data_IF_937443004977
#
_entry.id   IF_937443004977
#
_cell.length_a   1.000
_cell.length_b   1.000
_cell.length_c   1.000
_cell.angle_alpha   90.00
_cell.angle_beta   90.00
_cell.angle_gamma   90.00
#
_symmetry.space_group_name_H-M   'P 1'
#
loop_
_entity.id
_entity.type
_entity.pdbx_description
1 polymer ?
#
# COMPACT_ATOMS: atom_id res chain seq x y z
N UNK A 1 22.86 5.31 18.26
CA UNK A 1 21.67 5.58 18.06
C UNK A 1 20.90 3.74 17.76
N UNK A 2 19.62 3.42 18.45
CA UNK A 2 19.13 2.49 17.98
C UNK A 2 18.88 2.35 16.21
N UNK A 3 18.16 3.23 16.21
CA UNK A 3 17.78 3.18 14.47
C UNK A 3 19.28 3.46 13.83
N UNK A 4 20.41 4.40 13.80
CA UNK A 4 21.52 4.11 12.99
C UNK A 4 21.52 2.66 12.70
N UNK A 5 21.51 1.91 14.17
CA UNK A 5 22.29 0.64 14.02
C UNK A 5 21.45 -0.23 13.51
N UNK A 6 20.16 0.15 13.08
CA UNK A 6 18.99 -1.00 12.53
C UNK A 6 19.30 -0.61 11.22
N UNK A 7 19.76 0.33 10.63
CA UNK A 7 20.05 0.38 9.00
C UNK A 7 21.23 0.62 8.55
N UNK A 8 22.70 0.44 9.80
CA UNK A 8 23.61 0.30 9.04
C UNK A 8 23.75 -1.67 9.16
N UNK A 9 23.47 -1.84 10.15
CA UNK A 9 23.25 -3.41 10.07
C UNK A 9 22.14 -4.33 9.22
N UNK A 10 21.80 -3.67 7.85
CA UNK A 10 20.11 -3.62 7.10
C UNK A 10 18.94 -4.43 7.87
N UNK A 11 18.84 -4.32 9.25
CA UNK A 11 18.10 -5.29 9.90
C UNK A 11 16.50 -5.79 9.56
N UNK A 12 16.03 -4.48 8.85
CA UNK A 12 14.74 -5.13 8.12
C UNK A 12 15.02 -5.28 6.36
N UNK A 13 16.01 -5.57 5.87
CA UNK A 13 16.24 -5.37 4.55
C UNK A 13 15.21 -6.32 3.45
N UNK A 14 15.51 -7.95 4.37
CA UNK A 14 14.86 -8.86 3.95
C UNK A 14 13.21 -8.58 3.61
N UNK A 15 12.85 -7.49 4.87
CA UNK A 15 11.40 -6.95 4.87
C UNK A 15 11.23 -6.51 3.51
N UNK A 16 11.97 -4.89 3.50
CA UNK A 16 11.89 -3.97 2.70
C UNK A 16 11.84 -4.94 1.23
N UNK A 17 13.17 -6.04 0.93
CA UNK A 17 12.50 -6.45 -0.78
C UNK A 17 11.31 -7.25 -0.53
N UNK A 18 10.92 -7.73 0.31
CA UNK A 18 9.20 -8.44 0.64
C UNK A 18 8.25 -7.57 -0.34
N UNK A 19 8.16 -6.67 0.47
CA UNK A 19 7.33 -5.61 0.29
C UNK A 19 7.59 -5.17 -1.18
N UNK A 20 8.51 -4.59 -1.58
CA UNK A 20 9.19 -4.62 -2.91
C UNK A 20 8.85 -5.52 -4.15
N UNK A 21 8.89 -6.61 -4.20
CA UNK A 21 8.29 -8.04 -4.35
C UNK A 21 6.94 -8.46 -4.86
N UNK A 22 6.45 -7.72 -3.67
CA UNK A 22 4.44 -7.89 -3.69
C UNK A 22 4.13 -6.66 -4.20
N UNK A 23 4.64 -5.86 -4.20
CA UNK A 23 4.50 -4.96 -5.19
C UNK A 23 4.31 -4.55 -6.54
N UNK A 24 5.49 -5.46 -7.08
CA UNK A 24 5.74 -6.10 -8.24
C UNK A 24 4.81 -6.80 -8.82
N UNK A 25 4.42 -8.03 -8.13
CA UNK A 25 3.22 -8.21 -8.21
C UNK A 25 1.79 -8.72 -8.32
N UNK A 26 1.53 -7.44 -7.28
CA UNK A 26 0.37 -6.58 -7.28
C UNK A 26 0.45 -6.18 -8.58
N UNK A 27 1.42 -5.46 -9.57
CA UNK A 27 1.39 -4.76 -10.78
C UNK A 27 1.48 -3.39 -10.45
N UNK A 28 2.13 -2.60 -9.25
CA UNK A 28 2.35 -1.25 -9.38
C UNK A 28 3.70 -1.02 -9.48
N UNK A 29 3.08 0.07 -10.95
CA UNK A 29 4.69 0.56 -11.21
C UNK A 29 4.94 1.83 -10.51
N UNK A 30 4.67 2.47 -9.99
CA UNK A 30 4.61 3.99 -8.93
C UNK A 30 3.96 3.54 -7.99
N UNK A 31 4.23 4.66 -7.09
CA UNK A 31 3.76 5.42 -5.67
C UNK A 31 3.33 6.99 -5.82
N UNK A 32 1.99 7.25 -5.04
CA UNK A 32 1.37 6.20 -4.15
C UNK A 32 0.64 4.87 -4.64
N UNK A 33 0.36 3.94 -4.06
CA UNK A 33 -0.49 2.98 -4.49
C UNK A 33 -1.42 2.61 -3.74
N UNK A 34 -2.27 2.37 -3.69
CA UNK A 34 -3.22 1.66 -2.50
C UNK A 34 -4.23 0.61 -2.89
N UNK A 35 -4.67 -0.47 -1.71
CA UNK A 35 -6.03 -1.27 -2.24
C UNK A 35 -6.81 -1.13 -1.03
N UNK A 36 -7.75 -1.14 -1.39
CA UNK A 36 -9.43 -0.46 -0.67
C UNK A 36 -9.81 -1.65 -0.62
N UNK A 37 -10.30 -2.70 0.57
CA UNK A 37 -10.74 -4.04 -0.05
C UNK A 37 -10.27 -4.98 -1.49
N UNK A 38 -9.06 -4.82 -1.81
CA UNK A 38 -8.89 -5.59 -3.03
C UNK A 38 -8.70 -4.33 -4.35
N UNK A 39 -9.56 -3.53 -4.00
CA UNK A 39 -9.93 -2.76 -5.56
C UNK A 39 -8.69 -1.87 -5.61
N UNK A 40 -7.93 -1.67 -6.17
CA UNK A 40 -6.52 -0.82 -6.78
C UNK A 40 -7.00 0.81 -6.49
N UNK A 41 -6.03 1.70 -6.14
CA UNK A 41 -6.52 3.26 -6.53
C UNK A 41 -5.30 3.53 -6.19
N UNK A 42 -4.45 3.97 -8.15
CA UNK A 42 -3.47 3.91 -8.00
C UNK A 42 -3.10 6.08 -7.67
N UNK A 43 -2.05 6.22 -7.51
CA UNK A 43 -1.68 7.55 -7.90
C UNK A 43 -2.32 8.39 -5.97
N UNK A 44 -1.35 9.85 -6.24
CA UNK A 44 -1.84 10.53 -4.52
C UNK A 44 -3.22 11.21 -5.09
N UNK A 45 -4.43 10.49 -5.21
CA UNK A 45 -5.94 10.50 -5.39
C UNK A 45 -6.06 12.01 -4.20
N UNK A 46 -7.36 12.75 -4.19
CA UNK A 46 -8.21 13.20 -3.35
C UNK A 46 -8.65 12.71 -2.38
N UNK A 47 -9.40 12.92 -1.01
CA UNK A 47 -9.72 12.25 -0.20
C UNK A 47 -10.72 12.06 -0.68
N UNK A 48 -11.68 12.59 -1.53
CA UNK A 48 -13.24 11.94 -1.72
C UNK A 48 -13.22 11.08 -2.50
N UNK A 49 -12.41 10.51 -3.33
CA UNK A 49 -12.15 9.11 -4.17
C UNK A 49 -12.07 8.16 -3.25
N UNK A 50 -11.29 8.50 -2.29
CA UNK A 50 -11.05 7.07 -0.86
C UNK A 50 -12.51 7.43 -0.25
N UNK A 51 -13.19 8.41 0.12
CA UNK A 51 -14.45 8.37 0.66
C UNK A 51 -15.55 7.58 -0.16
N UNK A 52 -15.52 7.48 -1.54
CA UNK A 52 -16.48 7.28 -2.33
C UNK A 52 -16.40 5.66 -2.72
N UNK A 53 -15.04 5.58 -2.91
CA UNK A 53 -14.40 3.79 -2.98
C UNK A 53 -14.76 3.03 -1.81
N UNK A 54 -14.75 3.89 -0.46
CA UNK A 54 -15.20 2.93 0.65
C UNK A 54 -16.39 2.95 0.92
N UNK A 55 -17.16 4.21 0.88
CA UNK A 55 -18.82 3.91 0.26
C UNK A 55 -19.06 3.08 -0.21
N UNK A 56 -18.55 2.94 -1.21
CA UNK A 56 -19.48 1.93 -2.48
C UNK A 56 -19.09 0.14 -2.04
N UNK A 57 -17.92 0.31 -1.10
CA UNK A 57 -17.49 -0.91 -0.74
C UNK A 57 -18.06 -1.35 0.15
N UNK A 58 -18.70 -0.77 1.08
CA UNK A 58 -19.65 -0.79 2.30
C UNK A 58 -21.51 -1.38 1.61
N UNK A 59 -21.54 -0.54 0.59
CA UNK A 59 -22.95 -1.13 -0.08
C UNK A 59 -22.95 -2.36 -0.58
N UNK A 60 -21.87 -2.90 -1.29
CA UNK A 60 -21.63 -3.82 -2.22
C UNK A 60 -21.61 -5.58 -1.13
N UNK A 61 -20.88 -4.94 0.23
CA UNK A 61 -21.07 -5.80 1.05
C UNK A 61 -21.84 -6.29 2.04
N UNK A 62 -22.68 -5.53 2.12
CA UNK A 62 -24.00 -5.65 2.37
C UNK A 62 -25.27 -6.44 1.61
N UNK A 63 -25.38 -6.58 0.27
CA UNK A 63 -26.00 -7.37 -0.46
C UNK A 63 -25.58 -8.74 -0.59
#
# INVERSE_FOLDING_TARGET
DSFEQCLLNDTYASAVEADLQEGIELGINGTPAFFINGYPVSGAQPYTLFEQAIEQLLIEQDE
#
